data_IF_060967728954
#
_entry.id   IF_060967728954
#
_cell.length_a   1.000
_cell.length_b   1.000
_cell.length_c   1.000
_cell.angle_alpha   90.00
_cell.angle_beta   90.00
_cell.angle_gamma   90.00
#
_symmetry.space_group_name_H-M   'P 1'
#
loop_
_entity.id
_entity.type
_entity.pdbx_description
1 polymer ?
#
# COMPACT_ATOMS: atom_id res chain seq x y z
N UNK A 1 -23.85 12.28 4.28
CA UNK A 1 -22.90 11.17 5.83
C UNK A 1 -22.10 9.83 4.72
N UNK A 2 -20.82 9.53 5.08
CA UNK A 2 -20.05 8.71 4.70
C UNK A 2 -21.03 7.62 4.67
N UNK A 3 -20.74 6.89 3.38
CA UNK A 3 -21.53 5.34 3.39
C UNK A 3 -20.24 4.46 3.62
N UNK A 4 -20.74 3.41 4.68
CA UNK A 4 -19.77 2.44 4.67
C UNK A 4 -20.09 1.07 4.45
N UNK A 5 -19.10 0.13 3.11
CA UNK A 5 -19.60 -0.94 3.27
C UNK A 5 -18.63 -2.07 4.32
N UNK A 6 -19.52 -3.17 4.81
CA UNK A 6 -18.64 -3.70 5.31
C UNK A 6 -18.08 -5.19 4.97
N UNK A 7 -18.65 -5.45 3.71
CA UNK A 7 -18.52 -6.47 3.01
C UNK A 7 -19.51 -8.34 3.19
N UNK A 8 -20.08 -8.05 4.30
CA UNK A 8 -21.26 -9.03 4.53
C UNK A 8 -21.87 -9.36 3.48
N UNK A 9 -22.32 -8.05 2.91
CA UNK A 9 -23.09 -7.83 1.67
C UNK A 9 -22.91 -8.57 0.36
N UNK A 10 -21.35 -8.56 0.26
CA UNK A 10 -20.84 -9.13 -0.78
C UNK A 10 -20.79 -10.68 -0.51
N UNK A 11 -21.12 -11.02 0.37
CA UNK A 11 -20.56 -12.44 0.29
C UNK A 11 -22.30 -12.72 0.41
N UNK A 12 -23.29 -12.16 0.83
CA UNK A 12 -24.35 -12.33 0.33
C UNK A 12 -24.68 -12.54 -1.41
N UNK A 13 -24.34 -11.38 -1.75
CA UNK A 13 -23.99 -11.30 -3.10
C UNK A 13 -23.95 -12.19 -4.30
N UNK A 14 -22.36 -12.69 -3.82
CA UNK A 14 -21.59 -13.79 -4.30
C UNK A 14 -22.77 -15.10 -4.21
N UNK A 15 -23.18 -15.32 -3.19
CA UNK A 15 -24.27 -16.52 -3.32
C UNK A 15 -25.49 -16.49 -3.95
N UNK A 16 -25.87 -15.17 -3.89
CA UNK A 16 -26.92 -15.14 -5.09
C UNK A 16 -26.15 -14.98 -6.81
N UNK A 17 -25.21 -14.70 -6.57
CA UNK A 17 -24.61 -14.79 -7.99
C UNK A 17 -24.32 -16.29 -8.39
N UNK A 18 -23.82 -17.26 -6.98
CA UNK A 18 -23.75 -18.53 -7.97
C UNK A 18 -24.65 -19.74 -7.58
N UNK A 19 -25.86 -19.24 -6.97
CA UNK A 19 -27.26 -19.53 -7.06
C UNK A 19 -28.44 -18.87 -7.58
N UNK A 20 -28.36 -18.14 -8.17
CA UNK A 20 -30.15 -17.26 -8.91
C UNK A 20 -31.27 -18.13 -8.53
N UNK A 21 -31.23 -19.34 -8.60
CA UNK A 21 -32.42 -19.73 -7.72
C UNK A 21 -32.99 -19.55 -6.41
N UNK A 22 -31.65 -19.54 -5.55
CA UNK A 22 -31.81 -18.77 -3.86
C UNK A 22 -32.37 -17.39 -4.15
N UNK A 23 -31.70 -16.76 -5.06
CA UNK A 23 -32.16 -15.29 -5.07
C UNK A 23 -33.87 -15.19 -5.21
N UNK A 24 -33.79 -15.65 -6.62
CA UNK A 24 -35.14 -15.50 -7.06
C UNK A 24 -36.30 -16.24 -5.93
N UNK A 25 -36.28 -17.74 -5.39
CA UNK A 25 -37.24 -17.92 -3.99
C UNK A 25 -37.04 -17.43 -2.91
N UNK A 26 -35.81 -16.58 -2.54
CA UNK A 26 -35.54 -15.82 -1.51
C UNK A 26 -36.60 -14.06 -1.73
N UNK A 27 -36.69 -13.74 -2.91
CA UNK A 27 -37.47 -12.54 -3.66
C UNK A 27 -38.66 -12.60 -3.43
N UNK A 28 -39.25 -13.86 -3.95
CA UNK A 28 -40.83 -13.84 -3.64
C UNK A 28 -41.04 -14.30 -2.74
N UNK A 29 -40.35 -14.79 -1.93
CA UNK A 29 -40.82 -15.24 -0.44
C UNK A 29 -41.05 -13.66 0.33
N UNK A 30 -40.69 -12.74 0.15
CA UNK A 30 -40.78 -11.44 0.53
C UNK A 30 -42.08 -10.96 -0.56
N UNK A 31 -41.84 -10.86 -1.75
CA UNK A 31 -43.12 -10.30 -2.44
C UNK A 31 -44.26 -11.05 -2.23
N UNK A 32 -44.32 -12.09 -1.81
CA UNK A 32 -45.44 -13.04 -1.06
C UNK A 32 -46.04 -12.28 0.12
N UNK A 33 -45.41 -12.19 1.43
CA UNK A 33 -45.61 -11.24 2.35
C UNK A 33 -45.99 -10.22 2.03
N UNK A 34 -45.82 -9.25 1.00
CA UNK A 34 -46.25 -8.46 0.68
C UNK A 34 -47.30 -8.22 0.11
N UNK A 35 -47.53 -9.10 -0.36
CA UNK A 35 -49.11 -9.60 -1.03
C UNK A 35 -49.86 -9.11 0.35
N UNK A 36 -49.96 -10.36 1.16
CA UNK A 36 -50.51 -10.46 2.00
C UNK A 36 -50.91 -9.12 2.97
N UNK A 37 -49.96 -8.04 3.29
CA UNK A 37 -49.73 -6.68 4.38
C UNK A 37 -49.42 -5.59 3.29
N UNK A 38 -49.52 -5.44 2.86
CA UNK A 38 -48.97 -3.97 1.92
C UNK A 38 -49.37 -4.06 0.61
N UNK A 39 -49.96 -2.95 0.13
CA UNK A 39 -50.68 -3.03 -1.69
C UNK A 39 -49.38 -2.46 -2.54
N UNK A 40 -48.49 -1.88 -1.72
CA UNK A 40 -47.14 -1.08 -2.91
C UNK A 40 -45.97 -1.78 -2.24
N UNK A 41 -44.87 -1.72 -3.40
CA UNK A 41 -42.94 -2.00 -3.03
C UNK A 41 -42.99 -1.25 -2.09
N UNK A 42 -43.28 0.28 -2.12
CA UNK A 42 -42.61 1.45 -1.06
C UNK A 42 -43.55 1.02 0.24
N UNK A 43 -43.79 0.23 0.78
CA UNK A 43 -44.21 0.24 1.94
C UNK A 43 -43.23 -1.11 2.33
N UNK A 44 -42.04 -1.41 1.56
CA UNK A 44 -41.29 -2.32 2.30
C UNK A 44 -40.08 -1.67 2.76
N UNK A 45 -40.35 -2.24 4.53
CA UNK A 45 -39.80 -1.51 5.46
C UNK A 45 -38.84 -2.25 5.81
N UNK A 46 -38.61 -3.96 5.79
CA UNK A 46 -38.33 -5.09 6.38
C UNK A 46 -38.21 -6.27 5.65
N UNK A 47 -37.32 -6.98 5.50
CA UNK A 47 -36.85 -8.09 4.76
C UNK A 47 -37.51 -9.60 5.32
N UNK A 48 -38.07 -9.76 6.79
CA UNK A 48 -38.39 -10.52 7.19
C UNK A 48 -37.29 -11.81 7.74
N UNK A 49 -37.54 -12.78 8.03
CA UNK A 49 -36.99 -13.97 8.47
C UNK A 49 -36.29 -13.98 7.19
N UNK A 50 -34.92 -14.16 7.27
CA UNK A 50 -33.84 -15.01 6.46
C UNK A 50 -33.70 -16.61 6.17
N UNK A 51 -34.15 -17.36 5.43
CA UNK A 51 -33.87 -17.93 5.11
C UNK A 51 -32.37 -19.02 6.18
N UNK A 52 -32.95 -19.78 6.29
CA UNK A 52 -31.79 -20.72 7.69
C UNK A 52 -30.62 -20.80 7.52
N UNK A 53 -30.39 -21.21 5.55
CA UNK A 53 -28.89 -21.76 5.14
C UNK A 53 -28.20 -20.05 5.29
N UNK A 54 -28.76 -19.16 5.51
CA UNK A 54 -28.20 -17.80 5.60
C UNK A 54 -28.35 -17.00 6.82
N UNK A 55 -28.23 -17.52 7.86
CA UNK A 55 -28.59 -17.11 9.13
C UNK A 55 -27.09 -16.42 9.87
N UNK A 56 -26.05 -16.79 9.35
CA UNK A 56 -25.17 -15.79 9.60
C UNK A 56 -24.72 -14.52 9.21
N UNK A 57 -25.87 -13.97 7.99
CA UNK A 57 -25.76 -12.78 7.71
C UNK A 57 -27.07 -12.20 8.28
N UNK A 58 -28.03 -12.76 9.03
CA UNK A 58 -29.14 -12.39 9.47
C UNK A 58 -28.62 -11.14 10.43
N UNK A 59 -27.71 -11.59 11.41
CA UNK A 59 -27.16 -10.46 12.67
C UNK A 59 -26.42 -9.59 12.00
N UNK A 60 -25.74 -9.33 10.36
CA UNK A 60 -25.33 -8.12 10.11
C UNK A 60 -25.57 -7.42 9.00
N UNK A 61 -26.81 -8.34 8.28
CA UNK A 61 -28.07 -6.85 7.79
C UNK A 61 -29.04 -6.76 8.45
N UNK A 62 -29.21 -7.20 9.69
CA UNK A 62 -30.12 -6.14 10.59
C UNK A 62 -29.39 -4.33 10.29
N UNK A 63 -29.10 -4.39 10.55
CA UNK A 63 -28.02 -2.88 10.05
C UNK A 63 -28.27 -2.47 9.31
N UNK A 64 -28.23 -2.93 7.88
CA UNK A 64 -27.90 -2.57 6.71
C UNK A 64 -29.33 -2.88 5.87
N UNK A 65 -30.66 -3.57 6.45
CA UNK A 65 -31.27 -4.03 5.66
C UNK A 65 -32.43 -3.35 4.62
N UNK A 66 -31.95 -1.64 4.54
CA UNK A 66 -32.27 -0.76 3.83
C UNK A 66 -31.59 -0.45 2.48
N UNK A 67 -30.52 -1.12 2.81
CA UNK A 67 -29.39 -1.01 1.10
C UNK A 67 -29.93 -2.09 0.12
N UNK A 68 -30.15 -2.85 0.82
CA UNK A 68 -30.65 -4.79 0.15
C UNK A 68 -32.48 -4.33 -0.15
N UNK A 69 -33.27 -3.98 0.72
CA UNK A 69 -34.70 -3.43 0.22
C UNK A 69 -34.43 -2.35 -0.65
N UNK A 70 -33.24 -1.31 -0.84
CA UNK A 70 -33.41 -0.58 -1.57
C UNK A 70 -32.96 -1.15 -2.94
N UNK A 71 -32.19 -2.21 -3.07
CA UNK A 71 -31.77 -3.04 -4.13
C UNK A 71 -33.41 -3.76 -4.57
N UNK A 72 -33.41 -4.72 -3.90
CA UNK A 72 -34.85 -5.47 -4.69
C UNK A 72 -35.87 -4.82 -4.58
N UNK A 73 -35.82 -3.13 -4.32
CA UNK A 73 -37.30 -2.19 -5.19
C UNK A 73 -36.33 -1.86 -6.81
N UNK A 74 -34.92 -2.18 -6.92
CA UNK A 74 -35.06 -1.39 -8.12
C UNK A 74 -34.70 -2.54 -8.88
N UNK A 75 -34.16 -3.61 -8.55
CA UNK A 75 -34.26 -5.01 -9.12
C UNK A 75 -35.77 -5.48 -9.45
N UNK A 76 -36.95 -5.39 -8.75
CA UNK A 76 -38.12 -5.87 -8.97
C UNK A 76 -38.62 -4.34 -10.40
N UNK A 77 -38.49 -3.37 -9.78
CA UNK A 77 -38.67 -2.36 -10.76
C UNK A 77 -38.50 -2.44 -12.19
N UNK A 78 -36.68 -2.51 -12.25
CA UNK A 78 -36.04 -3.04 -13.49
C UNK A 78 -36.75 -4.96 -14.39
N UNK A 79 -37.18 -5.48 -13.36
CA UNK A 79 -37.70 -6.66 -14.25
C UNK A 79 -39.50 -5.79 -15.29
N UNK A 80 -40.41 -5.75 -14.22
CA UNK A 80 -41.44 -4.95 -14.35
C UNK A 80 -41.56 -3.66 -15.74
N UNK A 81 -39.83 -3.24 -15.86
CA UNK A 81 -40.01 -2.68 -17.01
C UNK A 81 -39.13 -3.61 -18.20
N UNK A 82 -38.96 -4.89 -18.17
CA UNK A 82 -38.22 -5.06 -19.38
C UNK A 82 -36.79 -4.70 -19.47
N UNK A 83 -36.20 -4.35 -18.52
CA UNK A 83 -34.84 -4.02 -18.88
C UNK A 83 -33.92 -5.29 -18.98
N UNK A 84 -33.16 -5.46 -19.79
CA UNK A 84 -32.16 -6.26 -19.68
C UNK A 84 -30.83 -5.64 -19.34
N UNK A 85 -29.67 -6.55 -18.80
CA UNK A 85 -28.58 -6.48 -17.98
C UNK A 85 -27.70 -6.41 -19.28
N UNK A 86 -26.87 -4.99 -19.24
CA UNK A 86 -26.02 -4.71 -20.08
C UNK A 86 -24.63 -6.04 -19.73
N UNK A 87 -23.93 -6.19 -21.04
CA UNK A 87 -23.37 -6.82 -20.84
C UNK A 87 -22.17 -6.40 -19.68
N UNK A 88 -22.01 -7.49 -19.23
CA UNK A 88 -20.47 -7.54 -17.60
C UNK A 88 -21.79 -6.98 -16.16
N UNK A 89 -22.97 -6.21 -16.72
CA UNK A 89 -23.37 -5.85 -15.67
C UNK A 89 -24.01 -7.43 -14.38
N UNK A 90 -23.06 -7.41 -13.25
CA UNK A 90 -23.85 -8.42 -11.97
C UNK A 90 -24.57 -7.85 -11.10
N UNK A 91 -25.40 -8.80 -10.09
CA UNK A 91 -25.61 -8.09 -9.18
C UNK A 91 -24.86 -7.75 -8.43
N UNK A 92 -23.71 -7.51 -8.02
CA UNK A 92 -22.59 -6.99 -7.50
C UNK A 92 -21.89 -5.31 -7.89
N UNK A 93 -22.08 -5.55 -9.24
CA UNK A 93 -21.79 -4.08 -9.90
C UNK A 93 -23.28 -3.23 -9.65
N UNK A 94 -24.28 -3.78 -9.71
CA UNK A 94 -25.27 -2.86 -9.93
C UNK A 94 -25.78 -2.61 -8.50
N UNK A 95 -25.33 -3.35 -7.28
CA UNK A 95 -25.06 -3.35 -6.18
C UNK A 95 -24.63 -1.97 -5.32
N UNK A 96 -22.94 -2.14 -5.91
CA UNK A 96 -22.15 -1.04 -6.14
C UNK A 96 -22.31 -0.06 -6.23
N UNK A 97 -22.88 0.42 -7.57
CA UNK A 97 -23.38 1.35 -8.39
C UNK A 97 -24.33 2.00 -7.61
N UNK A 98 -25.58 1.15 -7.11
CA UNK A 98 -26.73 2.05 -6.62
C UNK A 98 -26.69 2.91 -5.52
N UNK A 99 -25.06 2.19 -4.85
CA UNK A 99 -24.69 2.76 -3.15
C UNK A 99 -23.43 3.95 -3.23
N UNK A 100 -24.06 5.24 -2.68
CA UNK A 100 -22.47 6.27 -2.89
C UNK A 100 -21.54 5.93 -1.66
N UNK A 101 -21.08 4.57 -1.84
CA UNK A 101 -20.02 3.75 -1.26
C UNK A 101 -18.75 5.14 -1.13
N UNK A 102 -18.32 5.51 0.28
CA UNK A 102 -17.08 6.05 0.52
C UNK A 102 -16.05 5.55 1.18
N UNK A 103 -16.37 4.52 1.93
CA UNK A 103 -15.61 3.46 2.59
C UNK A 103 -15.81 2.37 2.40
N UNK A 104 -14.88 1.40 2.18
CA UNK A 104 -14.80 0.11 2.04
C UNK A 104 -14.07 -1.04 2.97
N UNK A 105 -14.40 -1.68 3.74
CA UNK A 105 -13.40 -2.28 4.86
C UNK A 105 -13.98 -3.98 4.47
N UNK A 106 -12.91 -4.68 4.15
CA UNK A 106 -12.98 -5.81 3.51
C UNK A 106 -11.69 -6.86 4.15
N UNK A 107 -11.89 -6.87 5.13
CA UNK A 107 -10.62 -7.00 6.33
C UNK A 107 -10.99 -8.49 6.46
N UNK A 108 -10.03 -9.48 6.79
CA UNK A 108 -10.35 -10.97 6.81
C UNK A 108 -11.76 -11.52 5.53
N UNK A 109 -12.24 -10.84 4.76
CA UNK A 109 -12.79 -11.46 4.08
C UNK A 109 -12.31 -12.72 2.66
N UNK A 110 -11.33 -12.27 2.30
CA UNK A 110 -10.67 -13.33 1.32
C UNK A 110 -9.50 -14.01 1.91
N UNK A 111 -9.44 -14.08 3.29
CA UNK A 111 -8.65 -14.90 3.98
C UNK A 111 -8.89 -16.65 3.98
N UNK A 112 -9.70 -17.18 3.70
CA UNK A 112 -10.48 -18.51 3.95
C UNK A 112 -11.45 -18.71 2.71
N UNK A 113 -10.66 -19.29 1.30
CA UNK A 113 -11.24 -19.55 0.03
C UNK A 113 -10.39 -19.68 -1.05
N UNK A 114 -10.85 -20.75 -1.76
CA UNK A 114 -9.98 -21.16 -2.94
C UNK A 114 -9.70 -20.08 -3.77
N UNK A 115 -10.12 -18.90 -4.24
CA UNK A 115 -9.94 -17.83 -4.98
C UNK A 115 -9.48 -16.63 -3.96
N UNK A 116 -8.47 -16.24 -3.89
CA UNK A 116 -8.05 -14.97 -3.02
C UNK A 116 -7.99 -13.79 -4.10
N UNK A 117 -8.74 -13.52 -5.06
CA UNK A 117 -9.40 -13.13 -6.31
C UNK A 117 -10.21 -11.65 -5.61
N UNK A 118 -10.11 -10.53 -5.88
CA UNK A 118 -10.97 -9.31 -5.49
C UNK A 118 -11.98 -9.45 -6.88
N UNK A 119 -12.57 -9.18 -6.43
CA UNK A 119 -13.94 -9.62 -7.31
C UNK A 119 -13.48 -7.49 -8.07
N UNK A 120 -13.86 -7.68 -9.62
CA UNK A 120 -13.43 -6.19 -9.85
C UNK A 120 -14.50 -4.82 -9.94
N UNK A 121 -15.81 -5.69 -9.66
CA UNK A 121 -16.78 -4.80 -9.34
C UNK A 121 -16.98 -3.84 -8.09
N UNK A 122 -15.67 -4.25 -7.32
CA UNK A 122 -15.34 -3.46 -5.88
C UNK A 122 -14.44 -1.76 -6.27
N UNK A 123 -13.98 -1.86 -7.30
CA UNK A 123 -13.03 -1.38 -7.67
C UNK A 123 -14.05 -0.25 -8.65
N UNK A 124 -15.14 -0.84 -9.02
CA UNK A 124 -16.23 0.41 -9.51
C UNK A 124 -16.57 1.40 -9.10
N UNK A 125 -16.77 1.81 -7.85
CA UNK A 125 -17.45 2.75 -6.62
C UNK A 125 -17.07 3.95 -7.46
N UNK A 126 -17.39 4.81 -8.00
CA UNK A 126 -16.75 6.11 -7.87
C UNK A 126 -16.68 7.23 -6.43
N UNK A 127 -17.17 6.70 -5.60
CA UNK A 127 -16.57 7.70 -4.38
C UNK A 127 -15.89 6.87 -3.37
N UNK A 128 -15.47 6.04 -3.64
CA UNK A 128 -14.54 5.46 -2.68
C UNK A 128 -13.67 6.30 -2.39
N UNK A 129 -13.34 6.75 -0.61
CA UNK A 129 -11.90 7.71 -0.08
C UNK A 129 -10.96 6.08 0.65
N UNK A 130 -11.77 5.68 1.30
CA UNK A 130 -11.20 4.49 1.71
C UNK A 130 -11.52 3.10 1.25
N UNK A 131 -10.15 2.23 1.45
CA UNK A 131 -10.03 0.74 0.93
C UNK A 131 -8.93 -0.18 2.17
N UNK A 132 -10.04 -0.99 2.70
CA UNK A 132 -9.27 -1.70 3.33
C UNK A 132 -9.81 -2.86 3.46
N UNK A 133 -8.63 -3.45 3.06
CA UNK A 133 -7.90 -5.41 2.65
C UNK A 133 -6.71 -6.08 3.43
N UNK A 134 -7.15 -5.52 4.65
CA UNK A 134 -6.14 -5.96 5.82
C UNK A 134 -6.79 -7.72 6.11
N UNK A 135 -5.56 -8.22 6.21
CA UNK A 135 -5.91 -9.40 6.92
C UNK A 135 -6.50 -10.20 5.99
N UNK A 136 -5.71 -10.41 4.83
CA UNK A 136 -6.34 -11.20 3.45
C UNK A 136 -5.18 -11.84 3.09
N UNK A 137 -5.47 -12.82 2.02
CA UNK A 137 -4.10 -13.75 1.81
C UNK A 137 -3.79 -13.25 0.57
N UNK A 138 -3.67 -11.84 0.07
CA UNK A 138 -3.72 -11.19 -1.24
C UNK A 138 -2.61 -11.50 -1.61
N UNK A 139 -1.94 -12.59 -2.62
CA UNK A 139 -1.10 -12.41 -3.36
C UNK A 139 -0.83 -11.30 -4.54
N UNK A 140 -2.01 -10.30 -5.09
CA UNK A 140 -1.90 -9.85 -6.09
C UNK A 140 -3.09 -8.74 -5.82
N UNK A 141 -2.76 -7.23 -6.54
CA UNK A 141 -3.51 -6.28 -6.33
C UNK A 141 -3.92 -6.59 -7.72
N UNK A 142 -5.21 -6.31 -7.87
CA UNK A 142 -5.99 -5.81 -9.57
C UNK A 142 -5.53 -4.78 -10.28
N UNK A 143 -5.17 -4.82 -11.44
CA UNK A 143 -5.41 -3.35 -12.35
C UNK A 143 -6.40 -2.61 -11.56
N UNK A 144 -7.28 -2.82 -11.85
CA UNK A 144 -8.75 -2.02 -11.22
C UNK A 144 -8.49 -1.19 -10.15
N UNK A 145 -7.94 -1.58 -9.30
CA UNK A 145 -7.63 -0.37 -8.45
C UNK A 145 -7.85 1.22 -9.27
N UNK A 146 -6.72 0.96 -9.73
CA UNK A 146 -6.74 2.26 -10.80
C UNK A 146 -7.76 3.32 -11.31
N UNK A 147 -9.20 2.78 -11.22
CA UNK A 147 -10.43 3.38 -11.55
C UNK A 147 -10.85 4.03 -9.88
N UNK A 148 -10.04 3.84 -9.04
CA UNK A 148 -10.71 4.50 -7.75
C UNK A 148 -9.76 6.06 -7.34
N UNK A 149 -10.54 6.99 -7.99
CA UNK A 149 -9.79 8.39 -8.43
C UNK A 149 -9.79 9.03 -6.77
N UNK A 150 -10.76 9.03 -6.29
CA UNK A 150 -11.01 9.71 -5.18
C UNK A 150 -10.50 8.93 -4.08
N UNK A 151 -9.74 7.59 -4.55
CA UNK A 151 -8.91 7.07 -3.05
C UNK A 151 -8.11 7.39 -2.44
N UNK A 152 -8.38 7.92 -0.93
CA UNK A 152 -6.89 8.83 -0.09
C UNK A 152 -6.27 7.60 0.74
N UNK A 153 -6.99 6.57 1.07
CA UNK A 153 -6.33 5.44 1.98
C UNK A 153 -6.65 4.42 1.42
N UNK A 154 -5.50 3.74 1.39
CA UNK A 154 -5.39 2.04 0.87
C UNK A 154 -5.03 1.29 1.88
N UNK A 155 -5.58 -0.03 2.64
CA UNK A 155 -4.90 -0.17 3.56
C UNK A 155 -4.68 -2.10 2.99
N UNK A 156 -3.45 -2.12 2.95
CA UNK A 156 -2.86 -4.17 2.43
C UNK A 156 -2.35 -4.40 3.59
N UNK A 157 -2.40 -4.33 4.88
CA UNK A 157 -1.32 -4.64 6.35
C UNK A 157 -2.01 -6.46 5.94
N UNK A 158 -1.21 -7.06 6.45
CA UNK A 158 -0.96 -8.48 6.66
C UNK A 158 -1.60 -9.14 5.36
N UNK A 159 -0.68 -8.81 4.47
CA UNK A 159 -1.26 -9.90 3.11
C UNK A 159 0.30 -10.46 2.03
N UNK A 160 0.14 -11.13 1.46
CA UNK A 160 1.03 -11.44 0.60
C UNK A 160 1.85 -11.11 -0.75
N UNK A 161 1.43 -9.69 -0.53
CA UNK A 161 1.82 -8.94 -2.02
C UNK A 161 3.40 -8.87 -1.78
N UNK A 162 4.26 -8.94 -3.37
CA UNK A 162 5.42 -8.41 -3.46
C UNK A 162 5.29 -7.52 -4.38
N UNK A 163 6.62 -7.08 -4.72
CA UNK A 163 6.67 -5.58 -5.62
C UNK A 163 5.83 -5.73 -6.90
N UNK A 164 5.76 -6.86 -7.75
CA UNK A 164 5.19 -7.20 -8.62
C UNK A 164 3.62 -7.27 -8.75
N UNK A 165 2.99 -7.47 -7.26
CA UNK A 165 1.82 -7.57 -6.81
C UNK A 165 1.08 -6.19 -6.65
N UNK A 166 1.61 -5.33 -6.28
CA UNK A 166 1.20 -3.93 -6.76
C UNK A 166 1.33 -3.42 -8.35
N UNK A 167 0.09 -2.94 -8.90
CA UNK A 167 0.06 -2.80 -10.46
C UNK A 167 0.28 -0.93 -10.35
N UNK A 168 1.03 -0.65 -11.92
CA UNK A 168 1.37 0.07 -11.80
C UNK A 168 0.11 1.32 -11.52
N UNK A 169 -0.73 0.64 -12.31
CA UNK A 169 -2.37 1.21 -12.52
C UNK A 169 -2.88 2.08 -10.77
N UNK A 170 -2.28 1.51 -10.08
CA UNK A 170 -1.91 2.59 -8.36
C UNK A 170 -1.54 4.01 -8.83
N UNK A 171 -1.11 4.52 -9.67
CA UNK A 171 -0.33 5.85 -10.14
C UNK A 171 -1.89 6.63 -10.74
N UNK A 172 -2.69 5.98 -11.50
CA UNK A 172 -4.00 6.66 -11.58
C UNK A 172 -5.00 7.08 -10.07
N UNK A 173 -4.53 6.47 -9.06
CA UNK A 173 -5.52 7.02 -7.84
C UNK A 173 -4.89 7.95 -7.67
N UNK A 174 -4.97 9.05 -8.35
CA UNK A 174 -4.37 10.37 -7.45
C UNK A 174 -4.86 11.23 -6.54
N UNK A 175 -5.58 10.78 -5.92
CA UNK A 175 -6.33 11.29 -4.69
C UNK A 175 -5.38 10.53 -3.35
N UNK A 176 -4.61 9.64 -3.51
CA UNK A 176 -3.89 8.47 -2.48
C UNK A 176 -3.07 8.91 -2.05
N UNK A 177 -3.37 9.35 -0.54
CA UNK A 177 -2.07 10.02 0.19
C UNK A 177 -1.61 9.20 1.05
N UNK A 178 -2.36 8.01 1.84
CA UNK A 178 -1.71 7.11 2.51
C UNK A 178 -2.14 5.58 2.15
N UNK A 179 -0.52 4.81 2.46
CA UNK A 179 -0.83 3.59 1.59
C UNK A 179 -0.13 2.68 3.03
N UNK A 180 -0.56 1.44 3.69
CA UNK A 180 -0.33 1.02 4.56
C UNK A 180 0.39 -0.71 3.66
N UNK A 181 1.43 -0.87 3.78
CA UNK A 181 1.82 -2.44 3.47
C UNK A 181 2.44 -3.30 4.50
N UNK A 182 2.27 -2.75 5.88
CA UNK A 182 3.12 -3.61 6.84
C UNK A 182 3.15 -5.03 6.97
N UNK A 183 3.67 -5.60 7.05
CA UNK A 183 3.28 -7.31 6.98
C UNK A 183 3.01 -7.58 5.71
N UNK A 184 3.95 -7.49 4.67
CA UNK A 184 3.99 -7.90 3.46
C UNK A 184 5.06 -8.56 2.93
N UNK A 185 5.26 -9.08 1.58
CA UNK A 185 6.89 -9.70 1.45
C UNK A 185 7.18 -8.81 0.34
N UNK A 186 7.51 -7.41 0.64
CA UNK A 186 8.27 -6.83 -0.39
C UNK A 186 9.50 -6.68 0.33
N UNK A 187 10.50 -6.82 -1.17
CA UNK A 187 11.72 -6.90 -1.02
C UNK A 187 12.22 -5.08 -1.22
N UNK A 188 11.35 -3.94 -1.77
CA UNK A 188 11.67 -2.57 -2.17
C UNK A 188 10.13 -2.17 -2.24
N UNK A 189 10.34 -1.22 -2.15
CA UNK A 189 8.68 -0.53 -2.81
C UNK A 189 8.68 -0.04 -4.59
N UNK A 190 7.69 -0.51 -5.02
CA UNK A 190 7.58 -0.34 -6.78
C UNK A 190 7.78 0.98 -7.08
N UNK A 191 8.69 1.39 -7.85
CA UNK A 191 9.67 2.50 -8.43
C UNK A 191 8.28 3.59 -8.78
N UNK A 192 7.30 3.25 -9.99
CA UNK A 192 6.42 4.17 -9.87
C UNK A 192 5.63 4.95 -8.44
N UNK A 193 5.66 4.33 -7.37
CA UNK A 193 5.55 5.45 -6.59
C UNK A 193 5.74 6.44 -6.21
N UNK A 194 7.67 6.70 -6.77
CA UNK A 194 8.14 7.85 -6.73
C UNK A 194 7.50 8.72 -7.63
N UNK A 195 7.01 8.68 -8.50
CA UNK A 195 5.85 9.42 -9.29
C UNK A 195 4.77 9.62 -9.10
N UNK A 196 4.28 9.06 -7.69
CA UNK A 196 2.92 9.71 -7.31
C UNK A 196 2.47 11.24 -6.93
N UNK A 197 1.68 12.03 -7.48
CA UNK A 197 1.69 13.28 -7.16
C UNK A 197 0.83 13.41 -5.33
N UNK A 198 0.06 12.98 -4.87
CA UNK A 198 -0.33 13.18 -3.71
C UNK A 198 -0.07 12.13 -2.28
N UNK A 199 0.72 11.14 -2.97
CA UNK A 199 1.15 10.16 -1.60
C UNK A 199 2.06 10.96 -0.67
N UNK A 200 1.42 10.68 0.60
CA UNK A 200 2.26 11.65 1.84
C UNK A 200 2.97 10.41 2.67
N UNK A 201 2.24 9.03 3.13
CA UNK A 201 2.50 7.92 4.13
C UNK A 201 2.54 7.02 3.16
N UNK A 202 3.67 5.82 3.73
CA UNK A 202 3.83 4.85 3.29
C UNK A 202 4.17 4.05 4.37
N UNK A 203 3.33 3.10 5.00
CA UNK A 203 3.82 2.36 6.18
C UNK A 203 4.52 0.90 5.23
N UNK A 204 5.21 0.21 6.18
CA UNK A 204 5.94 -0.87 4.93
C UNK A 204 6.91 -1.53 6.22
N UNK A 205 6.55 -1.41 7.22
CA UNK A 205 7.14 -2.42 8.47
C UNK A 205 6.73 -3.91 8.28
N UNK A 206 7.60 -4.49 8.89
CA UNK A 206 7.45 -6.55 8.79
C UNK A 206 7.28 -6.94 7.74
N UNK A 207 7.73 -6.06 6.72
CA UNK A 207 8.23 -6.90 5.31
C UNK A 207 9.63 -7.52 5.40
N UNK A 208 9.74 -9.25 5.06
CA UNK A 208 10.41 -10.13 5.29
C UNK A 208 12.05 -9.72 4.66
N UNK A 209 11.89 -9.31 3.46
CA UNK A 209 13.04 -8.68 2.75
C UNK A 209 13.69 -7.18 2.95
N UNK A 210 12.80 -6.22 3.55
CA UNK A 210 13.34 -4.92 3.39
C UNK A 210 14.80 -4.32 3.70
N UNK A 211 14.56 -5.61 5.10
CA UNK A 211 15.87 -5.58 6.41
C UNK A 211 17.20 -5.78 5.01
N UNK A 212 17.14 -7.33 4.44
CA UNK A 212 18.54 -7.52 4.18
C UNK A 212 18.76 -6.84 2.64
N UNK A 213 17.40 -6.52 1.90
CA UNK A 213 17.68 -6.11 0.66
C UNK A 213 18.58 -4.52 0.83
N UNK A 214 17.66 -3.64 2.27
CA UNK A 214 18.46 -2.39 2.32
C UNK A 214 20.27 -2.76 2.64
N UNK A 215 20.72 -3.51 3.92
CA UNK A 215 22.01 -3.32 3.67
C UNK A 215 22.63 -4.01 2.59
N UNK A 216 22.26 -5.15 2.05
CA UNK A 216 23.14 -5.85 1.02
C UNK A 216 23.32 -4.75 -0.15
N UNK A 217 22.71 -3.50 -0.38
CA UNK A 217 22.24 -2.84 -1.59
C UNK A 217 23.16 -1.14 -1.62
N UNK A 218 22.66 -0.80 -0.44
CA UNK A 218 23.30 0.11 -0.16
C UNK A 218 24.24 0.99 -0.55
N UNK A 219 25.31 -0.11 -0.21
CA UNK A 219 26.48 -0.27 -0.02
C UNK A 219 27.43 -0.61 -1.06
N UNK A 220 26.50 -1.21 -2.11
CA UNK A 220 26.99 -1.78 -3.62
C UNK A 220 27.38 -0.57 -4.26
N UNK A 221 28.49 -1.61 -5.23
CA UNK A 221 28.63 -0.60 -6.88
C UNK A 221 27.39 -0.17 -7.44
N UNK A 222 27.26 0.51 -8.67
CA UNK A 222 26.27 0.89 -9.17
C UNK A 222 26.24 -0.48 -10.22
N UNK A 223 26.62 -1.28 -11.03
CA UNK A 223 26.92 -2.44 -11.59
C UNK A 223 26.21 -3.73 -10.87
N UNK A 224 26.19 -3.04 -9.65
CA UNK A 224 25.48 -4.36 -8.71
C UNK A 224 24.15 -4.74 -8.45
N UNK A 225 23.48 -3.15 -8.78
CA UNK A 225 21.97 -2.78 -8.35
C UNK A 225 21.01 -3.29 -9.90
N UNK A 226 22.08 -2.96 -10.73
CA UNK A 226 21.33 -3.32 -11.91
C UNK A 226 21.57 -4.96 -12.16
N UNK A 227 20.20 -5.83 -12.08
CA UNK A 227 20.23 -7.31 -11.90
C UNK A 227 19.69 -7.99 -13.17
N UNK A 228 20.35 -8.76 -13.99
CA UNK A 228 19.23 -9.40 -15.18
C UNK A 228 18.45 -9.99 -14.67
N UNK A 229 17.53 -10.16 -15.11
CA UNK A 229 16.47 -10.95 -15.58
C UNK A 229 16.26 -12.00 -16.60
N UNK A 230 16.51 -13.78 -16.21
CA UNK A 230 16.61 -13.95 -17.40
C UNK A 230 15.18 -14.54 -17.44
N UNK A 231 14.82 -14.69 -18.71
CA UNK A 231 13.36 -14.59 -19.47
C UNK A 231 13.47 -16.56 -19.31
N UNK A 232 12.76 -17.13 -18.45
CA UNK A 232 12.51 -18.45 -18.23
C UNK A 232 11.28 -18.58 -19.40
N UNK A 233 12.13 -19.72 -20.60
CA UNK A 233 10.42 -20.03 -21.41
C UNK A 233 9.58 -20.68 -20.72
N UNK A 234 8.59 -20.11 -20.40
CA UNK A 234 7.47 -20.82 -19.58
C UNK A 234 6.81 -21.47 -21.46
N UNK A 235 5.93 -22.72 -21.05
CA UNK A 235 5.25 -23.17 -22.18
C UNK A 235 4.50 -21.50 -22.62
N UNK A 236 4.43 -21.72 -24.10
CA UNK A 236 3.78 -20.52 -24.30
C UNK A 236 2.54 -20.09 -23.83
N UNK A 237 2.33 -19.09 -22.85
CA UNK A 237 1.19 -18.68 -22.34
C UNK A 237 0.77 -18.60 -23.34
N UNK A 238 -0.49 -19.09 -23.91
CA UNK A 238 -1.50 -19.57 -25.55
C UNK A 238 -2.35 -18.14 -24.84
N UNK A 239 -1.28 -16.71 -25.63
CA UNK A 239 -1.99 -15.94 -25.98
C UNK A 239 -2.20 -15.58 -27.33
N UNK A 240 -3.11 -17.07 -27.69
CA UNK A 240 -3.81 -17.52 -29.26
C UNK A 240 -4.36 -15.88 -29.32
N UNK A 241 -3.44 -15.25 -30.49
CA UNK A 241 -3.30 -14.34 -31.45
C UNK A 241 -3.27 -13.04 -30.74
N UNK A 242 -2.06 -12.48 -31.55
CA UNK A 242 -1.52 -10.90 -31.64
C UNK A 242 -2.84 -10.39 -32.11
N UNK A 243 -3.68 -10.67 -31.87
CA UNK A 243 -5.03 -10.00 -31.96
C UNK A 243 -4.59 -8.07 -31.59
N UNK A 244 -5.46 -7.37 -33.02
CA UNK A 244 -5.55 -5.81 -32.79
C UNK A 244 -5.57 -5.14 -31.33
N UNK A 245 -6.17 -5.79 -30.74
CA UNK A 245 -6.75 -5.56 -29.41
C UNK A 245 -5.67 -6.12 -28.65
N UNK A 246 -5.16 -6.48 -28.38
CA UNK A 246 -3.74 -7.24 -27.43
C UNK A 246 -2.47 -6.24 -28.06
N UNK A 247 -2.21 -5.77 -29.52
CA UNK A 247 -1.52 -4.91 -29.95
C UNK A 247 -1.35 -3.50 -29.54
N UNK A 248 -3.77 -3.28 -29.70
CA UNK A 248 -3.33 -1.48 -28.72
C UNK A 248 -3.33 -1.52 -27.97
N UNK A 249 -3.86 -2.24 -26.90
CA UNK A 249 -3.84 -2.75 -25.05
C UNK A 249 -2.48 -3.38 -24.74
N UNK A 250 -1.48 -3.10 -25.44
CA UNK A 250 -0.13 -2.88 -25.53
C UNK A 250 0.80 -1.96 -25.20
N UNK A 251 0.36 -1.38 -26.72
CA UNK A 251 0.78 -0.21 -27.14
C UNK A 251 -0.11 1.36 -25.65
N UNK A 252 -1.17 0.80 -25.21
CA UNK A 252 -1.81 1.65 -24.54
C UNK A 252 -1.05 1.99 -23.02
N UNK A 253 -0.85 0.55 -22.38
CA UNK A 253 0.10 0.11 -21.39
C UNK A 253 1.14 0.59 -21.30
N UNK A 254 1.68 0.88 -22.42
CA UNK A 254 3.07 1.51 -22.48
C UNK A 254 3.21 2.91 -22.47
N UNK A 255 1.93 3.28 -22.55
CA UNK A 255 1.99 5.37 -22.72
C UNK A 255 1.86 5.43 -20.82
N UNK A 256 1.34 4.29 -20.01
CA UNK A 256 1.58 4.82 -18.72
C UNK A 256 0.34 6.00 -18.46
N UNK A 257 -0.32 5.97 -19.13
CA UNK A 257 -1.50 7.07 -19.07
C UNK A 257 -2.58 6.25 -18.24
N UNK A 258 -3.66 7.36 -17.83
CA UNK A 258 -4.97 6.71 -17.36
C UNK A 258 -5.61 6.49 -18.13
N UNK A 259 -5.91 5.31 -18.38
CA UNK A 259 -7.11 4.77 -19.43
C UNK A 259 -7.97 3.95 -19.18
N UNK A 260 -8.21 4.83 -18.07
CA UNK A 260 -10.33 4.14 -16.98
C UNK A 260 -10.47 5.41 -18.08
N UNK A 261 -9.77 6.59 -17.44
CA UNK A 261 -10.53 7.93 -17.66
C UNK A 261 -10.72 8.35 -19.34
N UNK A 262 -10.14 7.63 -19.98
CA UNK A 262 -10.03 8.27 -21.18
C UNK A 262 -11.33 7.88 -22.15
N UNK A 263 -12.07 8.77 -22.79
CA UNK A 263 -13.54 8.70 -23.08
C UNK A 263 -13.13 7.89 -24.42
N UNK A 264 -12.09 8.02 -25.34
CA UNK A 264 -12.17 7.37 -26.64
C UNK A 264 -11.76 6.16 -26.66
N UNK A 265 -11.17 5.40 -25.26
CA UNK A 265 -11.21 4.27 -24.54
C UNK A 265 -12.58 3.32 -24.81
N UNK A 266 -13.08 2.29 -25.27
CA UNK A 266 -13.92 1.74 -25.18
C UNK A 266 -14.42 0.95 -23.96
N UNK A 267 -15.07 0.68 -22.92
CA UNK A 267 -15.56 0.11 -21.92
C UNK A 267 -14.62 -0.94 -21.80
N UNK A 268 -15.32 -2.00 -22.75
CA UNK A 268 -15.00 -3.28 -22.86
C UNK A 268 -13.12 -3.32 -23.17
N UNK A 269 -12.66 -2.68 -23.54
CA UNK A 269 -11.13 -2.34 -23.79
C UNK A 269 -10.54 -2.19 -22.67
N UNK A 270 -11.14 -1.20 -21.80
CA UNK A 270 -10.65 -0.73 -20.42
C UNK A 270 -10.95 -1.99 -19.58
N UNK A 271 -11.43 -3.13 -19.11
CA UNK A 271 -11.60 -4.06 -18.89
C UNK A 271 -10.59 -4.88 -19.73
N UNK A 272 -10.75 -5.29 -20.54
CA UNK A 272 -9.43 -6.35 -20.97
C UNK A 272 -7.99 -5.48 -21.01
N UNK A 273 -7.80 -4.30 -20.69
CA UNK A 273 -6.48 -4.18 -20.45
C UNK A 273 -6.32 -4.11 -19.00
N UNK A 274 -7.05 -3.88 -18.55
CA UNK A 274 -6.77 -3.92 -16.81
C UNK A 274 -6.51 -5.68 -16.54
N UNK A 275 -7.04 -6.12 -17.15
CA UNK A 275 -6.83 -8.14 -17.06
C UNK A 275 -5.66 -8.42 -17.53
N UNK A 276 -5.64 -8.17 -18.70
CA UNK A 276 -3.66 -8.30 -19.43
C UNK A 276 -2.63 -7.51 -18.83
N UNK A 277 -2.88 -6.26 -18.13
CA UNK A 277 -1.66 -5.69 -17.57
C UNK A 277 -0.97 -5.91 -16.73
N UNK A 278 -1.15 -7.27 -15.82
CA UNK A 278 -0.12 -8.09 -14.93
C UNK A 278 0.85 -8.95 -16.10
N UNK A 279 0.50 -8.88 -16.64
CA UNK A 279 1.39 -9.77 -17.78
C UNK A 279 2.36 -9.17 -18.72
N UNK A 280 2.68 -7.73 -18.31
CA UNK A 280 3.65 -6.77 -18.85
C UNK A 280 4.41 -6.61 -17.49
N UNK A 281 5.72 -6.50 -17.94
CA UNK A 281 6.62 -5.62 -17.27
C UNK A 281 6.85 -4.09 -18.53
N UNK A 282 6.55 -3.02 -17.67
CA UNK A 282 6.78 -1.64 -18.11
C UNK A 282 7.96 -1.12 -17.78
N UNK A 283 8.39 -0.76 -19.04
CA UNK A 283 9.83 -0.19 -18.91
C UNK A 283 10.12 1.71 -17.81
N UNK A 284 10.72 1.60 -16.70
CA UNK A 284 10.52 3.14 -16.47
C UNK A 284 11.03 3.99 -16.88
N UNK A 285 11.82 3.97 -17.52
CA UNK A 285 12.80 4.79 -18.64
C UNK A 285 11.89 4.95 -19.74
N UNK A 286 12.27 4.13 -20.95
CA UNK A 286 11.86 4.63 -22.26
C UNK A 286 10.17 3.64 -22.45
N UNK A 287 9.11 3.51 -21.54
CA UNK A 287 7.90 3.36 -21.81
C UNK A 287 7.74 1.84 -22.19
N UNK A 288 8.66 0.93 -22.58
CA UNK A 288 8.17 0.03 -23.73
C UNK A 288 7.80 -1.16 -22.72
N UNK A 289 6.34 -1.54 -22.96
CA UNK A 289 5.54 -2.73 -22.45
C UNK A 289 6.41 -4.32 -23.21
N UNK A 290 6.52 -4.87 -22.40
CA UNK A 290 7.80 -6.20 -22.32
C UNK A 290 6.21 -7.53 -21.70
N UNK A 291 6.29 -8.60 -22.75
CA UNK A 291 5.84 -9.05 -21.63
C UNK A 291 6.88 -10.04 -20.33
N UNK A 292 5.55 -10.10 -19.27
CA UNK A 292 6.50 -10.57 -18.00
C UNK A 292 7.98 -11.75 -17.71
N UNK A 293 7.76 -12.23 -18.90
CA UNK A 293 8.41 -13.42 -19.10
C UNK A 293 9.99 -13.02 -20.20
N UNK A 294 9.73 -11.71 -20.59
CA UNK A 294 10.76 -10.95 -21.17
C UNK A 294 11.96 -11.00 -20.33
N UNK A 295 12.91 -11.31 -21.47
CA UNK A 295 14.53 -10.85 -20.76
C UNK A 295 14.28 -9.18 -20.13
N UNK A 296 15.24 -8.92 -18.97
CA UNK A 296 15.14 -7.51 -19.33
C UNK A 296 15.79 -7.31 -17.21
N UNK A 297 15.91 -5.89 -16.94
CA UNK A 297 16.55 -5.68 -15.67
C UNK A 297 16.32 -5.43 -14.24
N UNK A 298 16.32 -6.13 -13.85
CA UNK A 298 15.88 -5.23 -11.99
C UNK A 298 16.65 -4.24 -11.64
N UNK A 299 16.26 -3.03 -11.41
CA UNK A 299 16.74 -1.83 -11.19
C UNK A 299 16.81 -1.69 -9.76
N UNK A 300 17.89 -1.24 -8.89
CA UNK A 300 17.27 -0.93 -7.05
C UNK A 300 17.59 0.44 -7.14
N UNK A 301 16.90 1.43 -6.76
CA UNK A 301 17.43 2.95 -6.46
C UNK A 301 16.81 2.90 -4.45
N UNK A 302 17.69 4.07 -4.58
CA UNK A 302 17.32 4.71 -2.90
C UNK A 302 16.78 5.98 -3.21
N UNK A 303 15.93 6.07 -1.99
CA UNK A 303 15.84 7.47 -1.86
C UNK A 303 16.33 7.66 0.27
N UNK A 304 16.42 9.64 0.11
CA UNK A 304 16.77 9.18 1.60
C UNK A 304 16.44 9.43 2.87
N UNK A 305 17.15 9.68 3.79
CA UNK A 305 18.21 9.25 4.13
C UNK A 305 19.05 9.00 5.75
N UNK A 306 20.51 8.95 5.57
CA UNK A 306 21.63 8.71 6.65
C UNK A 306 21.46 9.28 7.97
N UNK A 307 20.97 9.35 9.08
CA UNK A 307 20.84 9.59 10.38
C UNK A 307 19.57 9.08 11.35
N UNK A 308 18.80 8.05 10.34
CA UNK A 308 17.61 8.20 10.73
C UNK A 308 16.51 6.26 10.39
N UNK A 309 18.50 5.89 10.19
CA UNK A 309 18.38 4.14 9.64
C UNK A 309 17.54 3.56 9.01
N UNK A 310 16.91 3.95 7.80
CA UNK A 310 16.09 3.22 7.18
C UNK A 310 15.99 4.05 5.78
N UNK A 311 16.84 3.26 5.07
CA UNK A 311 17.11 4.17 3.57
C UNK A 311 15.75 3.33 2.78
N UNK A 312 14.95 3.78 2.12
CA UNK A 312 14.11 3.49 1.50
C UNK A 312 14.32 2.89 -0.28
N UNK A 313 14.46 1.56 -0.22
CA UNK A 313 14.67 0.52 -1.83
C UNK A 313 13.76 0.88 -2.50
N UNK A 314 13.83 1.07 -3.62
CA UNK A 314 12.65 1.29 -5.19
C UNK A 314 13.22 0.36 -5.84
N UNK A 315 11.80 -0.60 -6.81
CA UNK A 315 12.28 -1.82 -7.66
C UNK A 315 11.94 -0.90 -9.05
N UNK A 316 12.73 -1.16 -9.84
CA UNK A 316 12.20 -0.81 -11.00
C UNK A 316 12.44 -1.87 -11.97
N UNK A 317 11.13 -1.59 -13.27
CA UNK A 317 12.28 -2.62 -14.61
C UNK A 317 12.96 -2.20 -15.48
N UNK A 318 13.62 -2.20 -16.31
CA UNK A 318 14.29 -2.02 -17.62
C UNK A 318 14.16 -2.43 -18.54
N UNK A 319 14.00 -2.82 -19.80
CA UNK A 319 13.99 -3.56 -20.96
C UNK A 319 15.55 -3.07 -21.61
N UNK A 320 16.45 -2.88 -21.19
CA UNK A 320 17.43 -3.10 -21.79
C UNK A 320 18.70 -2.38 -20.72
N UNK A 321 19.86 -2.73 -21.00
CA UNK A 321 20.80 -2.17 -20.22
C UNK A 321 20.97 -0.61 -19.91
N UNK A 322 21.32 -0.24 -21.06
CA UNK A 322 21.00 1.52 -21.64
C UNK A 322 20.10 2.24 -20.67
N UNK A 323 18.42 1.60 -20.68
CA UNK A 323 18.03 2.13 -19.81
C UNK A 323 17.63 1.93 -18.39
N UNK A 324 18.74 0.59 -18.30
CA UNK A 324 18.72 0.46 -16.39
C UNK A 324 20.02 1.18 -15.89
N UNK A 325 20.64 1.80 -16.72
CA UNK A 325 22.00 2.96 -16.28
C UNK A 325 21.02 4.39 -16.17
N UNK A 326 19.96 4.62 -17.17
CA UNK A 326 19.63 5.96 -17.20
C UNK A 326 18.85 6.04 -15.69
N UNK A 327 18.10 4.86 -15.27
CA UNK A 327 17.70 4.81 -13.90
C UNK A 327 18.68 5.00 -12.88
N UNK A 328 19.82 4.46 -12.50
CA UNK A 328 20.51 3.69 -11.75
C UNK A 328 21.22 4.80 -11.36
N UNK A 329 22.05 5.34 -12.58
CA UNK A 329 23.27 6.32 -12.36
C UNK A 329 22.67 7.64 -11.72
N UNK A 330 21.60 8.45 -12.03
CA UNK A 330 21.21 9.83 -12.01
C UNK A 330 20.55 9.45 -10.11
N UNK A 331 20.14 8.25 -9.81
CA UNK A 331 19.49 8.14 -8.76
C UNK A 331 20.66 7.89 -7.73
N UNK A 332 21.76 7.46 -8.23
CA UNK A 332 23.24 7.22 -7.22
C UNK A 332 23.70 8.57 -7.02
N UNK A 333 24.12 9.30 -8.18
CA UNK A 333 24.55 10.90 -8.05
C UNK A 333 23.53 11.57 -7.23
N UNK A 334 22.30 11.47 -6.94
CA UNK A 334 21.07 12.11 -5.89
C UNK A 334 21.43 12.07 -4.40
N UNK A 335 21.67 10.53 -4.57
CA UNK A 335 21.55 9.55 -3.35
C UNK A 335 23.05 10.02 -2.21
N UNK A 336 24.28 9.90 -3.39
CA UNK A 336 25.58 10.69 -3.07
C UNK A 336 25.66 12.21 -2.12
N UNK A 337 24.98 12.68 -3.03
CA UNK A 337 24.88 14.19 -3.38
C UNK A 337 24.01 14.37 -1.92
N UNK A 338 23.06 14.06 -1.10
CA UNK A 338 22.39 14.19 -0.37
C UNK A 338 23.09 13.31 1.05
N UNK A 339 23.66 12.21 0.85
CA UNK A 339 24.27 11.87 2.18
C UNK A 339 25.73 12.64 2.16
N UNK A 340 26.07 13.32 1.77
CA UNK A 340 26.90 14.53 1.58
C UNK A 340 26.56 15.84 2.32
N UNK A 341 25.43 16.22 1.88
CA UNK A 341 24.96 17.16 2.60
C UNK A 341 24.29 17.35 4.24
N UNK A 342 23.80 15.79 4.33
CA UNK A 342 23.55 15.32 5.90
C UNK A 342 24.74 15.47 6.79
N UNK A 343 25.41 14.92 6.26
CA UNK A 343 27.15 14.80 6.60
C UNK A 343 27.58 16.33 7.44
N UNK A 344 27.53 17.46 5.95
CA UNK A 344 27.39 18.49 6.24
C UNK A 344 26.48 19.28 7.44
N UNK A 345 24.73 18.89 7.42
CA UNK A 345 24.32 19.20 8.67
C UNK A 345 24.45 18.88 9.72
N UNK A 346 24.84 17.77 9.83
CA UNK A 346 25.14 16.86 11.01
C UNK A 346 26.42 17.47 11.96
N UNK A 347 27.45 17.79 11.32
CA UNK A 347 28.77 18.90 11.21
C UNK A 347 28.03 19.91 12.22
N UNK A 348 27.54 20.13 11.50
CA UNK A 348 27.29 21.91 12.41
C UNK A 348 26.11 21.92 13.37
N UNK A 349 25.33 21.01 13.14
CA UNK A 349 24.62 20.63 14.79
C UNK A 349 25.74 20.16 15.69
N UNK A 350 26.58 19.62 15.33
CA UNK A 350 27.82 19.22 16.32
C UNK A 350 28.46 19.92 16.78
N UNK A 351 28.89 20.91 15.74
CA UNK A 351 29.66 22.06 16.21
C UNK A 351 29.23 23.10 17.10
N UNK A 352 27.99 23.41 16.91
CA UNK A 352 26.67 24.00 17.34
C UNK A 352 26.47 23.68 19.09
N UNK A 353 26.67 22.51 19.06
CA UNK A 353 26.37 22.00 20.29
C UNK A 353 27.35 21.56 21.27
N UNK A 354 28.91 21.82 21.02
CA UNK A 354 30.31 22.46 21.24
C UNK A 354 30.29 23.72 21.90
N UNK A 355 29.70 24.40 20.76
CA UNK A 355 29.72 26.12 21.33
C UNK A 355 28.85 26.21 22.18
N UNK A 356 27.83 25.87 22.70
CA UNK A 356 26.86 25.82 23.42
C UNK A 356 27.08 25.31 24.75
N UNK A 357 27.79 23.88 25.05
CA UNK A 357 28.24 23.20 26.24
C UNK A 357 29.22 24.51 26.44
N UNK A 358 30.12 24.79 25.78
CA UNK A 358 31.50 25.54 26.34
C UNK A 358 30.86 26.85 26.74
N UNK A 359 29.99 27.86 26.45
CA UNK A 359 29.48 28.87 26.66
C UNK A 359 28.59 28.84 27.75
N UNK A 360 27.90 27.65 28.10
CA UNK A 360 27.39 26.98 29.50
C UNK A 360 28.30 27.02 30.23
N UNK A 361 29.62 26.42 30.31
CA UNK A 361 30.67 26.33 30.89
C UNK A 361 31.22 27.27 31.17
N UNK A 362 31.41 28.48 30.63
CA UNK A 362 32.19 29.65 31.12
C UNK A 362 31.35 30.25 31.53
N UNK A 363 29.93 30.44 31.43
CA UNK A 363 28.59 31.29 32.62
C UNK A 363 29.13 30.64 33.85
N UNK A 364 28.92 29.52 33.53
CA UNK A 364 28.82 28.74 35.42
C UNK A 364 30.35 29.15 35.98
N UNK A 365 31.41 29.08 35.28
CA UNK A 365 32.45 29.09 35.72
C UNK A 365 32.80 30.88 36.44
N UNK A 366 31.74 31.78 35.53
CA UNK A 366 31.87 33.01 36.07
C UNK A 366 30.67 33.86 37.04
N UNK A 367 29.76 32.67 37.19
CA UNK A 367 28.93 32.38 38.44
C UNK A 367 30.04 31.93 40.09
N UNK A 368 30.81 31.18 39.62
CA UNK A 368 31.54 30.93 40.94
C UNK A 368 32.23 31.92 41.32
N UNK A 369 32.82 33.06 40.69
CA UNK A 369 33.82 33.74 40.63
C UNK A 369 33.40 35.35 41.57
N UNK A 370 32.12 35.21 41.55
CA UNK A 370 31.81 36.38 41.69
C UNK A 370 30.96 36.31 43.47
N UNK A 371 32.10 35.75 44.37
CA UNK A 371 31.81 35.04 45.74
C UNK A 371 33.17 35.08 46.17
N UNK A 372 33.42 36.13 47.07
CA UNK A 372 34.48 35.55 48.16
C UNK A 372 34.60 37.50 48.89
N UNK A 373 34.94 37.31 50.02
CA UNK A 373 35.52 36.37 50.97
C UNK A 373 35.06 36.33 52.60
N UNK A 374 34.83 35.14 53.10
CA UNK A 374 35.02 34.82 54.63
C UNK A 374 35.23 33.90 55.31
N UNK A 375 36.59 33.59 56.28
CA UNK A 375 36.45 32.96 57.04
C UNK A 375 37.41 31.37 57.24
N UNK A 376 37.72 31.39 57.57
CA UNK A 376 38.61 29.93 58.40
C UNK A 376 38.95 28.46 57.78
N UNK A 377 40.40 28.27 57.42
CA UNK A 377 40.78 26.79 57.78
C UNK A 377 40.36 25.34 57.48
N UNK A 378 41.34 24.79 57.25
CA UNK A 378 41.35 23.23 57.33
C UNK A 378 41.41 22.36 56.15
N UNK A 379 43.24 22.02 55.84
CA UNK A 379 44.00 20.80 55.13
C UNK A 379 43.27 20.28 54.47
N UNK A 380 44.16 20.25 52.98
CA UNK A 380 43.88 18.94 52.32
C UNK A 380 45.58 19.02 51.09
N UNK A 381 45.52 18.08 50.74
CA UNK A 381 47.31 17.47 49.69
C UNK A 381 47.18 18.13 48.57
N UNK A 382 48.07 18.62 48.33
CA UNK A 382 48.38 18.41 46.64
C UNK A 382 48.54 17.27 45.59
N UNK A 383 47.88 17.37 45.01
CA UNK A 383 48.07 16.59 43.84
C UNK A 383 47.43 16.63 42.25
N UNK A 384 49.01 16.77 41.53
CA UNK A 384 49.57 17.14 40.14
C UNK A 384 49.01 16.40 39.00
N UNK A 385 48.57 16.91 37.91
CA UNK A 385 47.39 16.23 37.00
C UNK A 385 48.23 14.97 35.75
N UNK A 386 47.36 14.23 35.55
CA UNK A 386 47.97 13.03 34.63
C UNK A 386 46.90 13.71 33.42
N UNK A 387 48.01 14.29 32.18
CA UNK A 387 47.50 13.87 30.59
C UNK A 387 47.13 12.57 30.08
N UNK A 388 46.29 11.67 30.01
CA UNK A 388 45.84 10.60 28.71
C UNK A 388 45.69 11.16 27.90
N UNK A 389 47.18 10.55 26.63
CA UNK A 389 47.11 10.51 25.38
C UNK A 389 46.02 8.79 24.98
N UNK A 390 45.85 9.57 23.77
CA UNK A 390 45.44 8.13 22.92
C UNK A 390 45.84 7.09 22.73
N UNK A 391 45.38 5.80 22.58
CA UNK A 391 45.87 4.33 22.46
C UNK A 391 44.79 3.58 21.64
N UNK A 392 45.03 3.54 20.63
CA UNK A 392 44.28 2.33 19.78
C UNK A 392 44.29 1.05 20.25
N UNK A 393 43.40 0.17 20.02
CA UNK A 393 43.72 -1.53 20.34
C UNK A 393 42.21 -1.96 19.47
N UNK A 394 42.54 -2.68 18.29
CA UNK A 394 41.43 -3.85 18.70
C UNK A 394 41.33 -4.70 19.43
N UNK A 395 40.03 -5.71 19.78
CA UNK A 395 39.68 -6.96 19.70
C UNK A 395 38.69 -7.30 20.31
N UNK A 396 37.58 -8.23 20.31
CA UNK A 396 37.62 -9.58 20.64
C UNK A 396 36.95 -10.10 21.31
N UNK A 397 35.63 -9.93 21.87
CA UNK A 397 34.89 -11.28 22.26
C UNK A 397 33.61 -11.13 23.99
N UNK A 398 32.57 -11.52 23.04
CA UNK A 398 31.97 -12.65 23.92
C UNK A 398 31.51 -11.63 25.40
N UNK A 399 29.70 -11.21 25.61
CA UNK A 399 28.90 -11.79 25.85
C UNK A 399 28.40 -12.74 27.11
N UNK A 400 27.98 -11.67 27.64
CA UNK A 400 27.26 -12.03 29.25
C UNK A 400 26.03 -10.84 29.27
N UNK A 401 25.06 -11.42 29.56
CA UNK A 401 23.55 -10.97 30.03
C UNK A 401 24.15 -10.51 31.14
N UNK A 402 23.22 -9.04 31.79
CA UNK A 402 23.31 -9.00 32.85
C UNK A 402 21.08 -9.42 33.65
N UNK A 403 21.05 -9.74 34.35
CA UNK A 403 19.94 -10.03 34.83
C UNK A 403 19.90 -8.66 35.83
N UNK A 404 18.49 -8.26 35.68
CA UNK A 404 17.20 -7.62 37.25
C UNK A 404 18.63 -6.90 38.18
N UNK A 405 18.17 -5.28 37.96
CA UNK A 405 17.85 -4.53 39.27
C UNK A 405 17.18 -2.85 38.97
N UNK A 406 15.83 -2.89 38.74
CA UNK A 406 14.70 -2.16 39.72
C UNK A 406 15.42 -0.87 39.99
N UNK A 407 14.49 -0.23 39.61
CA UNK A 407 14.47 1.55 39.43
C UNK A 407 15.23 2.54 40.35
N UNK A 408 15.75 3.48 39.45
CA UNK A 408 14.89 4.87 39.99
C UNK A 408 14.91 6.19 38.45
N UNK A 409 13.64 6.56 38.49
CA UNK A 409 13.69 7.29 37.37
C UNK A 409 14.24 8.44 36.94
N UNK A 410 14.65 8.33 35.44
CA UNK A 410 14.92 10.03 35.02
C UNK A 410 14.19 10.12 33.84
N UNK A 411 13.05 10.80 33.92
CA UNK A 411 12.65 11.10 32.70
C UNK A 411 13.73 12.47 31.68
N UNK A 412 14.17 11.93 30.57
CA UNK A 412 14.22 12.27 29.16
C UNK A 412 13.98 12.25 28.48
N UNK A 413 12.81 12.22 28.02
CA UNK A 413 12.14 12.75 26.19
C UNK A 413 13.50 13.68 25.45
N UNK A 414 13.51 13.30 24.07
CA UNK A 414 14.11 14.33 22.78
C UNK A 414 14.42 12.99 22.16
N UNK A 415 13.73 12.32 21.17
CA UNK A 415 13.17 13.51 19.73
C UNK A 415 14.20 13.40 18.40
#
# INVERSE_FOLDING_TARGET
MSEIFHGFELLLLRRFQTNPELWYEWREKILSQLGENGTHLDDLEDLGEMPQCLWYLSVTLHRRQRYLIKLMKEEVERERQGRIPKCGETLLSRYMNSHGFSELYLDSMFKYGDDNRLPRELFQCPNVRLLSLKYNSLDQLPSDVGRMQKLEYLALTNNKLQVRSIPHTLIFCRSLRTLLLDNNLLDALPGFMLQMPSIRTVHRHGNHNYFKSTFMWYHTDVYYRIIPVIGYPTPPIRIKNQTLQFWAAKSIIGCKRDFFTDVSIAPVLKDYIADIYPLFNICHNCNRATLANSFGFKVITFKNPYLGNTCVPFQHWACSIDCAKELEIPARIEQIAAAQELDRQYEEYVEECHRKFQSAHRSRVLSCRSGSPEGSEGQGHMGQPLKMSATVVHSARRGVVPSDATTRGCECVVS
#
